data_IF_899702136065
#
_entry.id   IF_899702136065
#
_cell.length_a   1.000
_cell.length_b   1.000
_cell.length_c   1.000
_cell.angle_alpha   90.00
_cell.angle_beta   90.00
_cell.angle_gamma   90.00
#
_symmetry.space_group_name_H-M   'P 1'
#
loop_
_entity.id
_entity.type
_entity.pdbx_description
1 polymer ?
#
# COMPACT_ATOMS: atom_id res chain seq x y z
N UNK A 1 15.24 4.82 8.76
CA UNK A 1 15.06 3.77 7.47
C UNK A 1 15.97 3.73 6.62
N UNK A 2 15.85 2.24 6.57
CA UNK A 2 16.85 1.22 5.82
C UNK A 2 16.51 1.57 4.55
N UNK A 3 17.16 1.77 3.34
CA UNK A 3 16.66 1.59 1.48
C UNK A 3 15.74 0.42 1.30
N UNK A 4 15.59 -0.73 2.23
CA UNK A 4 15.41 -2.08 2.15
C UNK A 4 13.53 -1.39 2.57
N UNK A 5 13.25 -0.53 3.44
CA UNK A 5 11.78 -0.51 4.02
C UNK A 5 11.30 0.14 3.15
N UNK A 6 11.65 1.38 2.37
CA UNK A 6 11.26 2.26 1.33
C UNK A 6 10.69 1.20 0.15
N UNK A 7 12.07 0.44 -0.08
CA UNK A 7 11.48 -0.63 -1.00
C UNK A 7 9.88 -1.62 -1.32
N UNK A 8 10.17 -2.10 0.30
CA UNK A 8 8.86 -3.06 0.66
C UNK A 8 7.50 -1.80 0.15
N UNK A 9 7.66 -0.61 0.95
CA UNK A 9 6.37 0.41 0.98
C UNK A 9 5.82 0.85 -0.40
N UNK A 10 6.90 0.84 -1.12
CA UNK A 10 6.36 1.02 -2.53
C UNK A 10 6.87 -0.29 -3.18
N UNK A 11 6.44 -1.35 -3.35
CA UNK A 11 5.97 -2.30 -3.78
C UNK A 11 4.90 -2.87 -3.16
N UNK A 12 4.28 -2.58 -2.48
CA UNK A 12 2.98 -2.70 -1.44
C UNK A 12 2.05 -2.30 -2.62
N UNK A 13 2.45 -0.56 -2.24
CA UNK A 13 1.74 0.14 -3.21
C UNK A 13 1.53 0.18 -4.40
N UNK A 14 2.48 0.04 -5.50
CA UNK A 14 2.43 -0.47 -6.64
C UNK A 14 1.70 -1.40 -6.82
N UNK A 15 1.52 -2.70 -6.14
CA UNK A 15 0.80 -3.85 -6.23
C UNK A 15 -0.65 -3.38 -5.63
N UNK A 16 -0.83 -2.75 -4.83
CA UNK A 16 -1.86 -2.09 -4.25
C UNK A 16 -2.64 -1.56 -5.59
N UNK A 17 -2.38 -0.76 -6.46
CA UNK A 17 -2.71 0.32 -7.52
C UNK A 17 -2.92 -0.78 -8.69
N UNK A 18 -2.08 -2.10 -8.67
CA UNK A 18 -1.90 -2.93 -10.06
C UNK A 18 -3.86 -3.64 -9.34
N UNK A 19 -3.78 -4.35 -8.46
CA UNK A 19 -4.52 -5.08 -7.90
C UNK A 19 -5.97 -4.24 -8.20
N UNK A 20 -6.49 -3.26 -7.70
CA UNK A 20 -7.46 -2.18 -7.82
C UNK A 20 -7.68 -1.72 -9.18
N UNK A 21 -6.47 -1.86 -10.31
CA UNK A 21 -6.66 -1.51 -11.52
C UNK A 21 -6.89 0.12 -11.15
N UNK A 22 -6.07 0.85 -10.18
CA UNK A 22 -6.22 1.83 -10.76
C UNK A 22 -4.78 2.73 -10.79
N UNK A 23 -5.03 2.95 -12.26
CA UNK A 23 -4.19 3.38 -13.30
C UNK A 23 -4.21 5.26 -12.77
N UNK A 24 -5.44 5.43 -12.34
CA UNK A 24 -5.45 7.47 -11.94
C UNK A 24 -4.38 7.39 -10.65
N UNK A 25 -3.20 8.44 -10.50
CA UNK A 25 -2.09 8.33 -9.60
C UNK A 25 -3.02 9.72 -9.20
N UNK A 26 -3.87 10.51 -9.64
CA UNK A 26 -4.17 11.68 -9.18
C UNK A 26 -5.44 11.50 -8.41
N UNK A 27 -5.90 10.09 -8.87
CA UNK A 27 -6.82 9.64 -7.67
C UNK A 27 -6.72 9.59 -5.96
N UNK A 28 -8.02 10.06 -5.30
CA UNK A 28 -7.95 10.73 -3.97
C UNK A 28 -7.86 8.78 -3.48
N UNK A 29 -7.96 7.99 -3.91
CA UNK A 29 -7.59 6.62 -3.56
C UNK A 29 -6.33 6.39 -3.70
N UNK A 30 -5.54 7.10 -4.50
CA UNK A 30 -3.91 6.86 -4.14
C UNK A 30 -3.47 7.29 -3.57
N UNK A 31 -3.78 8.38 -2.97
CA UNK A 31 -3.17 9.08 -1.53
C UNK A 31 -3.40 8.42 -0.31
N UNK A 32 -4.68 7.96 -0.38
CA UNK A 32 -5.34 6.79 0.47
C UNK A 32 -4.64 5.65 0.65
N UNK A 33 -4.59 5.22 -0.26
CA UNK A 33 -3.81 3.72 -0.59
C UNK A 33 -2.38 4.02 0.24
N UNK A 34 -1.76 4.89 -0.55
CA UNK A 34 -0.41 5.28 0.47
C UNK A 34 -0.02 5.45 1.87
N UNK A 35 -1.44 6.33 2.35
CA UNK A 35 -1.15 6.44 3.82
C UNK A 35 -1.75 4.99 4.53
N UNK A 36 -2.46 4.42 4.03
CA UNK A 36 -2.83 2.98 4.47
C UNK A 36 -1.47 2.35 4.29
N UNK A 37 -0.59 2.16 3.01
CA UNK A 37 0.69 0.98 3.44
C UNK A 37 1.45 1.58 4.64
N UNK A 38 1.69 3.27 4.58
CA UNK A 38 2.65 3.43 5.54
C UNK A 38 2.11 3.18 7.07
N UNK A 39 0.78 3.41 7.45
CA UNK A 39 0.49 3.12 8.83
C UNK A 39 0.32 1.57 9.35
N UNK A 40 0.00 0.70 8.26
CA UNK A 40 0.04 -0.35 8.33
C UNK A 40 1.58 -1.14 8.19
N UNK A 41 2.69 -0.47 7.79
CA UNK A 41 3.91 -0.79 8.13
C UNK A 41 4.63 -0.35 9.34
N UNK A 42 3.84 0.89 9.65
CA UNK A 42 4.10 1.51 11.35
C UNK A 42 3.66 0.32 12.32
N UNK A 43 2.74 -0.89 11.85
CA UNK A 43 1.81 -1.75 13.04
C UNK A 43 3.53 -2.70 12.97
N UNK A 44 4.45 -2.71 12.45
CA UNK A 44 5.11 -3.45 12.32
C UNK A 44 5.50 -4.69 11.16
N UNK A 45 4.27 -4.61 10.27
CA UNK A 45 4.59 -4.95 8.59
C UNK A 45 5.51 -5.43 7.99
N UNK A 46 6.02 -6.23 8.04
CA UNK A 46 7.46 -6.12 7.05
C UNK A 46 6.93 -6.63 5.71
N UNK A 47 6.13 -7.49 5.68
CA UNK A 47 5.56 -8.04 4.50
C UNK A 47 4.89 -7.14 3.60
N UNK A 48 5.57 -6.41 1.97
CA UNK A 48 5.08 -6.33 0.97
C UNK A 48 3.63 -7.00 0.58
N UNK A 49 3.72 -7.83 0.52
CA UNK A 49 1.80 -8.60 0.18
C UNK A 49 0.90 -8.22 1.64
N UNK A 50 1.58 -8.37 2.26
CA UNK A 50 1.06 -7.89 3.54
C UNK A 50 0.09 -6.90 3.54
N UNK A 51 1.20 -6.03 3.60
CA UNK A 51 1.19 -4.44 3.12
C UNK A 51 0.06 -4.53 2.24
N UNK A 52 0.06 -4.40 1.05
CA UNK A 52 -1.09 -4.55 -0.36
C UNK A 52 -2.37 -5.49 0.74
N UNK A 53 -2.47 -6.28 1.18
CA UNK A 53 -3.74 -6.96 1.34
C UNK A 53 -4.37 -6.57 2.70
N UNK A 54 -3.42 -6.22 3.40
CA UNK A 54 -4.07 -5.01 4.66
C UNK A 54 -4.48 -3.55 3.81
N UNK A 55 -4.13 -3.24 3.61
CA UNK A 55 -4.65 -1.50 2.56
C UNK A 55 -5.94 -1.96 2.36
N UNK A 56 -5.94 -3.19 1.24
CA UNK A 56 -7.15 -3.21 0.41
C UNK A 56 -8.11 -3.39 1.57
N UNK A 57 -7.81 -4.55 2.20
CA UNK A 57 -8.98 -4.77 2.93
C UNK A 57 -9.18 -3.66 4.11
N UNK A 58 -8.74 -2.73 4.18
CA UNK A 58 -8.50 -1.39 5.09
C UNK A 58 -9.43 -0.43 4.30
N UNK A 59 -9.37 -0.58 2.81
CA UNK A 59 -10.04 0.45 2.19
C UNK A 59 -11.97 0.19 1.89
N UNK A 60 -12.00 -1.28 2.09
CA UNK A 60 -13.06 -2.01 1.69
C UNK A 60 -13.40 -1.61 0.36
N UNK A 61 -12.68 -2.44 -0.24
CA UNK A 61 -12.60 -2.28 -1.82
C UNK A 61 -13.35 -4.12 -1.58
N UNK A 62 -14.84 -4.01 -1.95
CA UNK A 62 -15.02 -5.73 -2.40
C UNK A 62 -15.06 -5.69 -3.81
#
# INVERSE_FOLDING_TARGET
>A
MGSDEISRLTTAYEKTLHTIGLVDRNDPLAAMIAKKIIKVAQTGVRDPAKLSALAIKELGVK
#
